data_IF_206866022190
#
_entry.id   IF_206866022190
#
_cell.length_a   1.000
_cell.length_b   1.000
_cell.length_c   1.000
_cell.angle_alpha   90.00
_cell.angle_beta   90.00
_cell.angle_gamma   90.00
#
_symmetry.space_group_name_H-M   'P 1'
#
loop_
_entity.id
_entity.type
_entity.pdbx_description
1 polymer ?
#
# COMPACT_ATOMS: atom_id res chain seq x y z
N UNK A 1 -22.00 -12.29 -11.54
CA UNK A 1 -20.36 -12.75 -11.93
C UNK A 1 -19.80 -11.57 -11.83
N UNK A 2 -19.73 -10.17 -12.48
CA UNK A 2 -18.48 -9.46 -12.62
C UNK A 2 -18.22 -8.65 -11.48
N UNK A 3 -20.02 -8.41 -10.86
CA UNK A 3 -19.77 -7.57 -9.66
C UNK A 3 -19.45 -8.56 -8.35
N UNK A 4 -19.60 -9.50 -8.38
CA UNK A 4 -18.74 -10.75 -7.37
C UNK A 4 -17.56 -9.99 -7.09
N UNK A 5 -16.59 -10.47 -8.52
CA UNK A 5 -15.31 -10.24 -8.92
C UNK A 5 -14.66 -8.67 -8.53
N UNK A 6 -15.58 -7.56 -8.68
CA UNK A 6 -15.11 -6.25 -8.49
C UNK A 6 -14.96 -6.21 -7.18
N UNK A 7 -15.91 -7.04 -6.20
CA UNK A 7 -16.38 -6.91 -4.65
C UNK A 7 -15.15 -7.74 -3.87
N UNK A 8 -14.85 -8.48 -4.51
CA UNK A 8 -13.61 -9.59 -4.02
C UNK A 8 -12.20 -8.41 -4.05
N UNK A 9 -12.10 -7.96 -5.24
CA UNK A 9 -10.88 -7.35 -5.39
C UNK A 9 -11.33 -5.83 -4.55
N UNK A 10 -12.00 -5.38 -4.37
CA UNK A 10 -12.18 -4.25 -3.36
C UNK A 10 -11.42 -4.68 -2.08
N UNK A 11 -12.16 -5.64 -1.65
CA UNK A 11 -11.99 -6.43 -0.44
C UNK A 11 -10.62 -6.86 -0.13
N UNK A 12 -10.10 -7.50 -1.37
CA UNK A 12 -8.56 -7.66 -0.84
C UNK A 12 -7.34 -6.66 -1.31
N UNK A 13 -8.18 -5.24 -1.99
CA UNK A 13 -7.34 -3.67 -2.14
C UNK A 13 -7.41 -3.56 -0.58
N UNK A 14 -8.56 -3.57 -0.52
CA UNK A 14 -8.60 -2.67 1.33
C UNK A 14 -7.66 -3.32 2.36
N UNK A 15 -7.94 -4.52 1.92
CA UNK A 15 -6.42 -5.74 3.21
C UNK A 15 -5.50 -4.47 2.67
N UNK A 16 -4.43 -5.25 1.89
CA UNK A 16 -3.61 -4.74 0.85
C UNK A 16 -2.44 -3.42 1.32
N UNK A 17 -3.93 -2.16 1.18
CA UNK A 17 -3.69 -1.26 1.51
C UNK A 17 -3.58 -0.96 3.17
N UNK A 18 -4.71 -1.51 4.12
CA UNK A 18 -4.06 -1.29 5.70
C UNK A 18 -2.59 -1.79 5.79
N UNK A 19 -2.12 -3.33 5.14
CA UNK A 19 -0.88 -3.43 5.63
C UNK A 19 0.30 -2.79 5.31
N UNK A 20 -0.11 -2.25 3.79
CA UNK A 20 0.92 -1.55 3.17
C UNK A 20 1.14 -0.14 3.75
N UNK A 21 0.27 0.54 3.92
CA UNK A 21 0.06 1.91 4.55
C UNK A 21 -0.10 1.97 6.06
N UNK A 22 -0.94 1.25 6.73
CA UNK A 22 -1.00 1.23 7.98
C UNK A 22 0.19 0.72 8.62
N UNK A 23 1.30 -0.81 8.02
CA UNK A 23 2.33 -1.15 8.50
C UNK A 23 3.51 0.01 8.45
N UNK A 24 3.53 1.26 7.53
CA UNK A 24 4.31 1.78 7.19
C UNK A 24 4.42 3.18 8.35
N UNK A 25 2.94 3.07 8.35
CA UNK A 25 2.04 4.23 9.42
C UNK A 25 2.84 4.33 10.51
N UNK A 26 2.74 2.32 10.95
CA UNK A 26 2.63 1.99 12.34
C UNK A 26 4.31 1.96 12.66
N UNK A 27 5.28 1.85 11.79
CA UNK A 27 6.95 1.79 11.76
C UNK A 27 7.64 3.24 12.14
N UNK A 28 6.51 4.41 11.05
CA UNK A 28 7.24 5.99 11.40
C UNK A 28 6.48 6.56 12.63
N UNK A 29 5.29 5.86 12.88
CA UNK A 29 4.97 7.23 14.09
C UNK A 29 4.58 6.69 15.40
N UNK A 30 4.92 4.96 15.74
CA UNK A 30 5.21 4.48 16.80
C UNK A 30 6.71 3.57 17.11
N UNK A 31 6.78 3.05 16.01
CA UNK A 31 8.21 2.05 16.35
C UNK A 31 9.65 3.17 16.04
N UNK A 32 9.51 3.82 15.34
CA UNK A 32 10.93 4.58 15.24
C UNK A 32 10.79 5.82 16.73
N UNK A 33 9.90 6.78 16.81
CA UNK A 33 10.05 7.48 17.74
C UNK A 33 10.07 6.68 19.65
N UNK A 34 9.71 5.31 19.58
CA UNK A 34 9.44 4.97 20.75
C UNK A 34 11.32 3.82 21.10
N UNK A 35 11.45 3.34 20.05
CA UNK A 35 12.77 3.27 19.66
C UNK A 35 14.34 3.92 19.99
N UNK A 36 13.57 5.64 19.63
CA UNK A 36 14.69 6.73 19.96
C UNK A 36 14.45 6.97 21.84
N UNK A 37 13.31 6.60 22.03
CA UNK A 37 13.03 7.16 23.15
C UNK A 37 13.73 6.20 24.35
N UNK A 38 13.36 4.88 23.70
CA UNK A 38 13.38 3.87 25.05
C UNK A 38 15.06 3.32 25.01
N UNK A 39 15.71 3.72 23.72
CA UNK A 39 17.11 2.74 23.78
C UNK A 39 18.26 4.01 23.05
N UNK A 40 19.25 4.22 24.66
CA UNK A 40 19.94 5.13 24.42
C UNK A 40 21.38 4.83 23.56
N UNK A 41 21.33 3.36 23.18
CA UNK A 41 22.24 2.76 22.39
C UNK A 41 21.56 3.29 20.67
N UNK A 42 22.67 4.00 19.73
CA UNK A 42 22.45 3.73 18.56
C UNK A 42 22.45 2.42 17.90
N UNK A 43 23.41 1.71 18.20
CA UNK A 43 22.90 0.05 17.72
C UNK A 43 22.41 -1.03 18.04
N UNK A 44 22.01 -0.26 19.38
CA UNK A 44 20.57 -1.32 19.76
C UNK A 44 19.24 -0.68 18.80
N UNK A 45 19.15 0.36 18.97
CA UNK A 45 18.22 0.88 18.37
C UNK A 45 17.89 0.95 16.62
N UNK A 46 19.17 0.47 15.91
CA UNK A 46 19.30 0.33 14.48
C UNK A 46 18.96 -1.35 14.59
N UNK A 47 19.44 -2.16 15.50
CA UNK A 47 18.96 -3.52 15.14
C UNK A 47 17.39 -3.97 15.37
N UNK A 48 16.83 -3.02 16.52
CA UNK A 48 15.50 -3.41 16.77
C UNK A 48 14.31 -2.95 15.20
N UNK A 49 15.04 -1.91 14.80
CA UNK A 49 14.13 -1.08 13.68
C UNK A 49 14.26 -1.67 12.33
N UNK A 50 15.64 -2.24 11.99
CA UNK A 50 15.85 -3.16 11.14
C UNK A 50 15.06 -4.43 11.21
N UNK A 51 15.11 -5.38 12.45
CA UNK A 51 14.76 -6.26 12.47
C UNK A 51 13.09 -6.45 11.94
N UNK A 52 12.56 -5.53 13.11
CA UNK A 52 10.99 -5.36 12.29
C UNK A 52 10.70 -4.55 11.09
N UNK A 53 11.29 -4.09 10.27
CA UNK A 53 11.71 -3.95 8.79
C UNK A 53 11.57 -5.02 8.04
N UNK A 54 13.15 -5.89 8.17
CA UNK A 54 13.12 -7.12 8.05
C UNK A 54 11.83 -8.11 7.72
N UNK A 55 11.27 -8.06 8.97
CA UNK A 55 9.88 -9.07 9.22
C UNK A 55 8.75 -8.43 8.00
N UNK A 56 8.52 -7.26 7.97
CA UNK A 56 7.89 -6.03 7.67
C UNK A 56 7.44 -6.40 5.96
N UNK A 57 9.04 -6.18 5.34
CA UNK A 57 9.39 -6.36 3.81
C UNK A 57 8.64 -7.15 2.79
N UNK A 58 8.85 -8.51 3.10
CA UNK A 58 7.93 -9.45 2.80
C UNK A 58 6.05 -9.33 2.35
N UNK A 59 5.87 -8.99 3.82
CA UNK A 59 4.21 -8.38 3.64
C UNK A 59 3.95 -7.25 2.99
N UNK A 60 4.91 -6.00 2.85
CA UNK A 60 4.73 -4.80 2.13
C UNK A 60 5.24 -5.49 0.72
N UNK A 61 6.14 -5.95 0.76
CA UNK A 61 6.20 -5.85 -1.16
C UNK A 61 4.83 -6.82 -1.70
N UNK A 62 4.36 -8.33 -0.92
CA UNK A 62 3.54 -8.94 -1.13
C UNK A 62 2.16 -7.75 -1.25
N UNK A 63 1.64 -7.26 -0.58
CA UNK A 63 0.67 -6.05 -0.50
C UNK A 63 0.87 -4.87 -1.90
N UNK A 64 2.09 -4.59 -2.10
CA UNK A 64 2.20 -3.77 -3.12
C UNK A 64 1.84 -4.73 -3.97
N UNK A 65 2.27 -5.58 -4.83
CA UNK A 65 2.02 -6.61 -5.63
C UNK A 65 0.27 -6.67 -5.97
N UNK A 66 -0.68 -7.17 -4.89
CA UNK A 66 -1.66 -7.52 -4.99
C UNK A 66 -2.77 -5.71 -5.04
N UNK A 67 -1.98 -4.66 -4.59
CA UNK A 67 -2.61 -3.00 -4.98
C UNK A 67 -2.47 -3.05 -6.18
N UNK A 68 -1.04 -3.19 -6.93
CA UNK A 68 -1.32 -2.95 -8.18
C UNK A 68 -2.36 -3.79 -9.00
N UNK A 69 -2.49 -5.41 -8.87
CA UNK A 69 -3.22 -5.90 -9.63
C UNK A 69 -4.64 -5.78 -9.44
N UNK A 70 -5.18 -5.32 -8.46
CA UNK A 70 -6.65 -4.73 -7.66
C UNK A 70 -6.82 -3.76 -8.19
N UNK A 71 -5.68 -2.86 -8.13
CA UNK A 71 -6.37 -1.76 -8.36
C UNK A 71 -6.41 -1.46 -10.16
N UNK A 72 -5.92 -2.10 -10.70
CA UNK A 72 -5.78 -2.49 -12.30
C UNK A 72 -7.65 -3.18 -12.61
N UNK A 73 -7.66 -4.08 -11.37
CA UNK A 73 -9.14 -4.25 -11.96
C UNK A 73 -10.09 -3.48 -11.37
N UNK A 74 -10.03 -2.81 -10.28
CA UNK A 74 -11.41 -1.94 -9.99
C UNK A 74 -10.92 -0.95 -10.84
N UNK A 75 -10.05 -0.36 -11.57
CA UNK A 75 -10.14 0.95 -12.84
C UNK A 75 -10.92 0.29 -13.94
N UNK A 76 -10.97 -1.02 -14.38
CA UNK A 76 -11.67 -1.31 -15.42
C UNK A 76 -13.40 -1.49 -15.19
N UNK A 77 -13.96 -1.46 -13.50
CA UNK A 77 -15.02 -1.18 -13.38
C UNK A 77 -15.61 0.17 -13.41
N UNK A 78 -15.09 1.22 -14.06
CA UNK A 78 -15.10 2.44 -14.17
C UNK A 78 -15.45 3.14 -15.35
N UNK A 79 -16.91 3.19 -16.08
CA UNK A 79 -17.64 3.67 -17.13
C UNK A 79 -16.53 5.30 -17.80
N UNK A 80 -15.63 5.46 -17.29
CA UNK A 80 -14.48 6.40 -17.63
C UNK A 80 -13.14 5.72 -17.78
N UNK A 81 -12.95 4.85 -18.16
CA UNK A 81 -11.93 3.79 -18.40
C UNK A 81 -11.53 3.04 -19.57
N UNK A 82 -10.59 4.23 -20.32
CA UNK A 82 -10.42 4.09 -21.58
C UNK A 82 -8.99 3.06 -22.05
N UNK A 83 -8.50 2.41 -21.08
CA UNK A 83 -7.85 1.65 -21.56
C UNK A 83 -6.54 1.56 -20.43
N UNK A 84 -5.22 1.15 -20.54
CA UNK A 84 -4.37 1.11 -19.58
C UNK A 84 -2.92 1.97 -20.31
N UNK A 85 -3.01 2.66 -19.67
CA UNK A 85 -2.27 4.18 -19.29
C UNK A 85 -2.76 5.18 -20.38
N UNK A 86 -3.77 5.15 -20.83
CA UNK A 86 -4.72 6.09 -21.64
C UNK A 86 -4.57 6.85 -20.37
N UNK A 87 -4.45 8.86 -20.89
CA UNK A 87 -4.55 9.88 -19.75
C UNK A 87 -5.25 10.76 -20.27
N UNK A 88 -6.67 10.52 -21.24
CA UNK A 88 -7.22 11.68 -22.39
C UNK A 88 -8.20 12.06 -21.75
N UNK A 89 -8.92 11.71 -20.53
CA UNK A 89 -10.00 12.56 -19.64
C UNK A 89 -9.31 12.87 -18.29
N UNK A 90 -10.18 13.72 -17.67
CA UNK A 90 -9.88 14.42 -16.21
C UNK A 90 -9.91 13.31 -15.50
N UNK A 91 -10.90 12.16 -15.27
CA UNK A 91 -10.40 11.06 -14.21
C UNK A 91 -9.67 10.20 -14.94
N UNK A 92 -9.00 10.12 -15.72
CA UNK A 92 -8.00 9.08 -15.91
C UNK A 92 -6.73 9.97 -15.37
N UNK A 93 -6.42 10.89 -15.36
CA UNK A 93 -5.51 12.65 -15.09
C UNK A 93 -5.69 12.01 -13.68
N UNK A 94 -6.75 12.15 -12.48
CA UNK A 94 -7.21 12.33 -11.28
C UNK A 94 -6.90 10.86 -10.62
N UNK A 95 -6.79 9.67 -11.49
CA UNK A 95 -6.51 8.67 -10.95
C UNK A 95 -4.80 8.24 -11.21
N UNK A 96 -4.45 8.87 -12.33
CA UNK A 96 -3.05 8.93 -12.22
C UNK A 96 -2.22 9.64 -10.96
N UNK A 97 -2.64 10.93 -10.88
CA UNK A 97 -2.06 12.18 -9.68
C UNK A 97 -2.18 11.55 -8.29
N UNK A 98 -3.46 10.38 -7.94
CA UNK A 98 -3.37 10.03 -6.21
C UNK A 98 -2.03 9.13 -6.50
N UNK A 99 -1.89 8.47 -7.59
CA UNK A 99 -0.47 7.08 -7.39
C UNK A 99 0.63 8.20 -7.83
N UNK A 100 1.11 8.97 -7.69
CA UNK A 100 2.23 9.53 -7.84
C UNK A 100 2.76 10.56 -6.86
#
# INVERSE_FOLDING_TARGET
MKDTILAISYFVHLIATIVWIGGLAMILLLVWPESARSLANHEERRKVVLGIQARFRPMANFSLVMLVGTGLVQMSGDPNYEGFLTFENTWSLAILLKHI
#
